data_IF_638556695302
#
_entry.id   IF_638556695302
#
_cell.length_a   1.000
_cell.length_b   1.000
_cell.length_c   1.000
_cell.angle_alpha   90.00
_cell.angle_beta   90.00
_cell.angle_gamma   90.00
#
_symmetry.space_group_name_H-M   'P 1'
#
loop_
_entity.id
_entity.type
_entity.pdbx_description
1 polymer ?
#
# COMPACT_ATOMS: atom_id res chain seq x y z
N UNK A 1 6.65 33.62 18.49
CA UNK A 1 8.26 33.37 17.80
C UNK A 1 8.57 32.28 18.18
N UNK A 2 8.90 31.05 17.68
CA UNK A 2 10.65 30.61 18.16
C UNK A 2 11.08 30.15 16.78
N UNK A 3 12.19 30.57 16.78
CA UNK A 3 13.39 30.66 15.81
C UNK A 3 13.87 29.00 15.34
N UNK A 4 13.06 28.78 14.35
CA UNK A 4 13.82 27.40 14.02
C UNK A 4 15.45 27.51 12.97
N UNK A 5 16.28 27.65 13.79
CA UNK A 5 17.38 27.88 13.17
C UNK A 5 17.72 26.94 11.98
N UNK A 6 18.12 27.63 11.17
CA UNK A 6 18.51 27.38 9.64
C UNK A 6 19.35 25.67 9.01
N UNK A 7 19.97 25.46 10.28
CA UNK A 7 20.89 24.20 9.94
C UNK A 7 21.11 23.26 10.85
N UNK A 8 20.16 22.35 10.82
CA UNK A 8 19.83 21.07 11.95
C UNK A 8 20.10 19.87 11.18
N UNK A 9 21.43 19.44 10.63
CA UNK A 9 22.13 18.24 10.12
C UNK A 9 21.60 16.96 10.58
N UNK A 10 20.49 16.77 12.29
CA UNK A 10 20.14 15.48 12.76
C UNK A 10 18.38 15.63 12.21
N UNK A 11 17.99 16.01 11.49
CA UNK A 11 16.90 15.81 10.78
C UNK A 11 16.35 14.69 9.66
N UNK A 12 16.99 13.64 9.88
CA UNK A 12 16.64 12.68 8.65
C UNK A 12 15.21 12.33 8.81
N UNK A 13 14.11 12.74 9.81
CA UNK A 13 12.70 11.90 9.49
C UNK A 13 11.85 13.06 9.57
N UNK A 14 12.18 14.29 8.76
CA UNK A 14 11.51 15.22 8.81
C UNK A 14 10.32 15.12 7.80
N UNK A 15 11.04 14.90 6.74
CA UNK A 15 10.07 14.77 5.35
C UNK A 15 9.72 13.26 4.68
N UNK A 16 8.38 13.37 4.31
CA UNK A 16 7.72 11.98 3.96
C UNK A 16 8.61 11.37 2.38
N UNK A 17 8.63 12.09 1.72
CA UNK A 17 9.77 11.68 0.84
C UNK A 17 11.04 10.62 1.23
N UNK A 18 11.78 10.94 2.30
CA UNK A 18 12.79 10.33 2.39
C UNK A 18 12.63 8.54 2.62
N UNK A 19 11.08 8.45 2.92
CA UNK A 19 10.55 6.83 2.97
C UNK A 19 10.43 6.14 1.82
N UNK A 20 10.56 7.33 0.50
CA UNK A 20 9.65 6.52 -0.76
C UNK A 20 11.15 6.30 -1.86
N UNK A 21 10.85 5.25 -1.85
CA UNK A 21 11.87 4.19 -2.88
C UNK A 21 12.77 5.38 -3.83
N UNK A 22 11.72 5.76 -5.11
CA UNK A 22 12.16 6.67 -5.97
C UNK A 22 12.68 7.92 -5.90
N UNK A 23 12.44 8.21 -4.43
CA UNK A 23 13.00 10.04 -3.83
C UNK A 23 15.12 9.14 -3.29
N UNK A 24 15.06 7.83 -3.81
CA UNK A 24 16.13 7.61 -2.54
C UNK A 24 17.60 8.31 -2.74
N UNK A 25 17.11 8.57 -4.55
CA UNK A 25 18.43 8.74 -5.04
C UNK A 25 18.93 10.70 -5.28
N UNK A 26 17.58 11.25 -4.37
CA UNK A 26 18.03 12.77 -4.23
C UNK A 26 19.10 13.37 -3.80
N UNK A 27 20.09 14.36 -3.92
CA UNK A 27 20.49 15.27 -3.51
C UNK A 27 19.98 16.32 -1.89
N UNK A 28 20.49 16.16 -1.13
CA UNK A 28 20.30 16.54 0.03
C UNK A 28 19.39 18.41 -0.47
N UNK A 29 20.17 18.79 -0.97
CA UNK A 29 19.42 20.11 -2.17
C UNK A 29 18.08 20.63 -2.08
N UNK A 30 17.95 18.62 -3.21
CA UNK A 30 16.89 18.55 -4.21
C UNK A 30 16.00 18.34 -3.04
N UNK A 31 15.88 17.54 -2.06
CA UNK A 31 15.19 16.81 -0.57
C UNK A 31 14.74 18.33 -0.06
N UNK A 32 14.93 19.39 -0.20
CA UNK A 32 14.74 20.32 0.94
C UNK A 32 13.70 21.24 -0.17
N UNK A 33 13.94 21.65 -1.32
CA UNK A 33 13.28 22.24 -2.39
C UNK A 33 12.09 21.32 -2.39
N UNK A 34 12.02 19.62 -2.41
CA UNK A 34 10.56 18.88 -2.30
C UNK A 34 9.82 19.12 -0.90
N UNK A 35 10.71 18.98 0.08
CA UNK A 35 10.13 19.58 0.83
C UNK A 35 9.51 20.74 1.46
N UNK A 36 9.36 21.74 0.66
CA UNK A 36 8.93 23.14 0.36
C UNK A 36 7.55 23.18 -0.41
N UNK A 37 7.36 22.22 -1.18
CA UNK A 37 6.72 22.19 -2.21
C UNK A 37 5.52 20.83 -1.47
N UNK A 38 5.40 19.90 -0.88
CA UNK A 38 4.90 18.66 -0.15
C UNK A 38 3.77 20.01 0.73
N UNK A 39 2.52 19.13 0.33
CA UNK A 39 1.48 19.21 1.31
C UNK A 39 0.79 18.49 2.32
N UNK A 40 1.21 18.35 3.44
CA UNK A 40 0.57 17.16 4.18
C UNK A 40 -0.64 17.21 4.71
N UNK A 41 -1.75 16.17 4.93
CA UNK A 41 -2.84 15.99 5.06
C UNK A 41 -2.63 14.80 6.53
N UNK A 42 -3.61 14.69 6.99
CA UNK A 42 -4.35 14.15 8.21
C UNK A 42 -5.58 13.45 7.95
N UNK A 43 -5.60 12.45 7.61
CA UNK A 43 -7.34 11.12 7.29
C UNK A 43 -6.79 10.23 8.23
N UNK A 44 -8.23 10.45 9.18
CA UNK A 44 -8.78 9.61 10.20
C UNK A 44 -9.25 8.43 9.49
N UNK A 45 -8.96 7.26 10.39
CA UNK A 45 -9.74 6.13 9.68
C UNK A 45 -11.17 6.45 9.63
N UNK A 46 -11.14 5.67 8.33
CA UNK A 46 -12.58 5.61 7.43
C UNK A 46 -12.72 6.61 6.19
N UNK A 47 -12.15 7.64 6.36
CA UNK A 47 -12.11 8.81 5.83
C UNK A 47 -11.40 8.57 4.27
N UNK A 48 -12.31 8.47 3.27
CA UNK A 48 -11.84 8.80 1.80
C UNK A 48 -11.17 9.74 1.56
N UNK A 49 -9.77 9.62 0.71
CA UNK A 49 -9.32 10.39 0.28
C UNK A 49 -9.48 10.68 -1.10
N UNK A 50 -10.06 10.30 -1.70
CA UNK A 50 -10.72 10.73 -3.21
C UNK A 50 -11.55 10.16 -3.85
N UNK A 51 -12.44 9.61 -4.72
CA UNK A 51 -13.19 8.99 -5.07
C UNK A 51 -12.99 8.81 -6.82
N UNK A 52 -13.22 7.91 -7.19
CA UNK A 52 -13.75 7.00 -8.19
C UNK A 52 -14.08 8.27 -9.56
N UNK A 53 -13.24 8.95 -10.25
CA UNK A 53 -13.58 9.95 -11.21
C UNK A 53 -13.12 11.37 -11.17
N UNK A 54 -12.54 11.73 -9.61
CA UNK A 54 -11.62 12.83 -9.05
C UNK A 54 -11.10 12.97 -10.30
N UNK A 55 -10.60 14.33 -10.38
CA UNK A 55 -8.89 14.86 -10.83
C UNK A 55 -8.16 14.52 -10.11
N UNK A 56 -7.15 13.54 -10.96
CA UNK A 56 -5.67 13.19 -10.55
C UNK A 56 -5.15 14.38 -10.86
N UNK A 57 -4.64 14.89 -10.28
CA UNK A 57 -3.21 15.82 -10.29
C UNK A 57 -1.98 15.34 -9.50
N UNK A 58 -2.29 14.91 -8.51
CA UNK A 58 -1.68 15.28 -7.22
C UNK A 58 -0.38 13.50 -7.41
N UNK A 59 0.69 13.22 -6.99
CA UNK A 59 1.38 12.70 -5.93
C UNK A 59 0.36 12.52 -4.47
N UNK A 60 0.17 10.93 -4.15
CA UNK A 60 0.23 10.83 -2.93
C UNK A 60 0.86 9.61 -2.23
N UNK A 61 1.62 10.24 -1.38
CA UNK A 61 2.49 9.18 -0.52
C UNK A 61 2.34 9.01 0.93
N UNK A 62 2.27 7.55 1.09
CA UNK A 62 1.69 7.02 2.81
C UNK A 62 2.70 7.67 2.99
N UNK A 63 2.94 8.69 4.27
CA UNK A 63 4.06 8.70 5.44
C UNK A 63 3.89 7.73 6.46
N UNK A 64 3.13 7.95 7.07
CA UNK A 64 2.36 6.95 8.20
C UNK A 64 0.94 6.47 8.33
N UNK A 65 0.63 5.04 8.06
CA UNK A 65 -0.70 4.64 8.38
C UNK A 65 -1.13 3.60 7.21
N UNK A 66 -2.14 3.63 7.05
CA UNK A 66 -2.38 2.47 5.92
C UNK A 66 -3.82 2.59 4.87
N UNK A 67 -3.61 2.44 3.48
CA UNK A 67 -4.79 3.06 2.69
C UNK A 67 -5.23 1.90 1.79
N UNK A 68 -6.59 1.42 1.92
CA UNK A 68 -7.26 0.63 1.14
C UNK A 68 -7.64 1.32 -0.26
N UNK A 69 -7.03 0.82 -1.83
CA UNK A 69 -7.30 0.88 -2.66
C UNK A 69 -8.46 0.28 -3.42
N UNK A 70 -9.69 0.59 -4.16
CA UNK A 70 -10.48 0.20 -3.81
C UNK A 70 -11.48 0.31 -5.52
N UNK A 71 -12.74 -0.49 -6.23
CA UNK A 71 -13.65 -0.19 -7.03
C UNK A 71 -14.79 -0.71 -6.63
N UNK A 72 -15.97 0.06 -6.80
CA UNK A 72 -17.52 -1.09 -6.74
C UNK A 72 -17.62 -2.00 -8.21
N UNK A 73 -18.22 -3.16 -7.93
CA UNK A 73 -18.01 -3.99 -8.96
C UNK A 73 -19.49 -3.41 -9.58
N UNK A 74 -20.30 -4.16 -10.85
CA UNK A 74 -21.46 -3.78 -11.38
C UNK A 74 -22.56 -4.29 -10.91
N UNK A 75 -22.56 -4.61 -9.51
CA UNK A 75 -23.47 -5.32 -8.32
C UNK A 75 -23.65 -4.63 -7.43
N UNK A 76 -22.30 -3.42 -7.33
CA UNK A 76 -22.70 -2.73 -6.03
C UNK A 76 -21.52 -3.37 -4.92
N UNK A 77 -20.61 -4.18 -5.16
CA UNK A 77 -19.76 -4.67 -3.88
C UNK A 77 -18.69 -3.99 -4.44
N UNK A 78 -17.43 -4.09 -3.39
CA UNK A 78 -16.48 -3.46 -3.04
C UNK A 78 -15.74 -4.27 -3.24
N UNK A 79 -14.68 -4.21 -4.24
CA UNK A 79 -13.28 -4.74 -4.36
C UNK A 79 -11.88 -4.21 -4.09
N UNK A 80 -11.33 -4.13 -3.41
CA UNK A 80 -10.01 -3.82 -2.95
C UNK A 80 -8.92 -4.25 -3.94
N UNK A 81 -8.44 -3.55 -4.45
CA UNK A 81 -7.22 -3.93 -5.45
C UNK A 81 -5.90 -4.33 -4.74
N UNK A 82 -5.62 -3.22 -3.71
CA UNK A 82 -3.99 -3.12 -2.88
C UNK A 82 -4.23 -2.28 -1.97
N UNK A 83 -3.45 -2.52 -0.91
CA UNK A 83 -3.49 -1.62 0.04
C UNK A 83 -2.06 -0.83 -0.40
N UNK A 84 -2.14 0.40 0.16
CA UNK A 84 -0.68 1.07 0.58
C UNK A 84 -0.63 1.22 1.85
N UNK A 85 1.13 0.79 2.39
CA UNK A 85 1.51 1.60 3.64
C UNK A 85 3.02 2.31 3.86
N UNK A 86 3.00 2.34 4.56
CA UNK A 86 4.51 3.75 4.55
C UNK A 86 5.49 3.55 3.78
N UNK A 87 5.80 5.00 2.90
CA UNK A 87 6.99 4.65 1.82
C UNK A 87 5.90 4.48 0.22
N UNK A 88 4.72 4.16 0.23
CA UNK A 88 4.33 3.94 -0.62
C UNK A 88 3.84 4.96 -1.59
N UNK A 89 3.07 4.83 -2.28
CA UNK A 89 2.58 6.00 -3.34
C UNK A 89 1.25 5.39 -4.50
N UNK A 90 0.43 6.46 -4.73
CA UNK A 90 -0.39 6.23 -5.55
C UNK A 90 -0.39 7.56 -6.15
N UNK A 91 -1.33 7.63 -7.32
CA UNK A 91 -1.55 8.84 -8.49
C UNK A 91 -0.62 8.87 -9.20
N UNK A 92 0.26 7.33 -9.93
CA UNK A 92 1.44 7.51 -10.91
C UNK A 92 1.03 7.37 -12.49
N UNK A 93 -0.42 6.97 -12.37
CA UNK A 93 -1.17 7.08 -14.15
C UNK A 93 -1.20 8.21 -14.06
N UNK A 94 -1.83 9.53 -13.62
CA UNK A 94 -1.90 10.87 -14.36
C UNK A 94 -0.62 11.41 -13.91
N UNK A 95 0.54 11.02 -13.26
CA UNK A 95 1.88 11.56 -13.32
C UNK A 95 2.19 11.68 -14.89
N UNK A 96 2.07 10.22 -15.34
CA UNK A 96 2.35 10.01 -16.82
C UNK A 96 1.59 10.81 -18.00
N UNK A 97 -0.02 10.79 -17.11
CA UNK A 97 -0.78 11.57 -18.31
C UNK A 97 -2.19 12.22 -17.73
N UNK A 98 -2.23 13.07 -17.70
CA UNK A 98 -3.79 13.68 -16.93
C UNK A 98 -5.06 13.13 -17.02
N UNK A 99 -5.81 12.97 -16.41
CA UNK A 99 -6.25 11.93 -16.59
C UNK A 99 -7.62 12.23 -15.06
N UNK A 100 -8.16 11.05 -14.57
CA UNK A 100 -9.31 10.63 -13.42
C UNK A 100 -9.11 9.45 -13.03
N UNK A 101 -8.78 9.37 -11.46
CA UNK A 101 -9.08 8.11 -10.67
C UNK A 101 -9.94 6.87 -11.28
N UNK A 102 -9.04 6.03 -11.47
CA UNK A 102 -9.84 4.37 -11.51
C UNK A 102 -10.58 3.98 -10.56
N UNK A 103 -10.48 4.40 -9.42
CA UNK A 103 -10.48 3.71 -7.60
C UNK A 103 -10.72 4.83 -6.91
N UNK A 104 -11.12 4.32 -5.82
CA UNK A 104 -11.48 4.87 -4.71
C UNK A 104 -10.06 4.93 -3.67
N UNK A 105 -9.90 5.76 -3.00
CA UNK A 105 -9.01 5.35 -1.82
C UNK A 105 -9.56 5.52 -0.13
N UNK A 106 -9.31 4.81 0.24
CA UNK A 106 -9.82 5.02 1.85
C UNK A 106 -8.75 4.88 3.31
N UNK A 107 -8.68 5.59 3.99
CA UNK A 107 -7.69 5.37 5.28
C UNK A 107 -7.95 4.39 5.63
N UNK A 108 -7.50 2.93 6.40
CA UNK A 108 -7.86 2.16 6.92
C UNK A 108 -7.77 2.30 8.56
N UNK A 109 -6.62 2.98 8.79
CA UNK A 109 -6.49 3.58 10.17
C UNK A 109 -6.18 5.14 9.88
N UNK A 110 -5.40 5.76 11.21
CA UNK A 110 -5.11 7.50 11.38
C UNK A 110 -3.76 7.53 10.32
N UNK A 111 -4.17 7.99 8.99
CA UNK A 111 -3.32 7.97 8.11
C UNK A 111 -2.46 9.45 7.87
N UNK A 112 -1.54 9.29 7.60
CA UNK A 112 -0.56 10.75 7.30
C UNK A 112 -0.13 10.52 5.87
N UNK A 113 -0.36 11.21 5.10
CA UNK A 113 -0.40 11.53 3.59
C UNK A 113 0.19 12.80 3.53
N UNK A 114 1.73 12.96 2.33
CA UNK A 114 2.22 13.80 1.46
C UNK A 114 1.81 13.98 0.18
N UNK A 115 1.39 15.13 -0.13
CA UNK A 115 0.88 15.22 -1.93
C UNK A 115 2.17 16.17 -2.77
N UNK A 116 2.34 15.89 -3.79
CA UNK A 116 2.58 16.26 -4.62
C UNK A 116 2.14 17.09 -6.04
N UNK A 117 2.38 18.43 -6.28
CA UNK A 117 1.51 18.37 -7.74
C UNK A 117 1.93 17.97 -8.58
N UNK A 118 1.34 17.61 -10.01
CA UNK A 118 2.17 16.89 -11.04
C UNK A 118 3.03 17.81 -11.54
N UNK A 119 2.52 19.60 -11.34
CA UNK A 119 3.53 20.11 -12.52
C UNK A 119 5.17 20.28 -11.19
N UNK A 120 4.86 20.07 -10.37
CA UNK A 120 5.90 20.24 -9.20
C UNK A 120 6.83 18.99 -9.66
N UNK A 121 5.84 17.83 -9.85
CA UNK A 121 6.69 16.12 -9.83
C UNK A 121 7.26 16.39 -11.02
N UNK A 122 7.02 17.25 -12.72
CA UNK A 122 7.45 17.08 -13.89
C UNK A 122 8.90 17.42 -13.53
N UNK A 123 8.83 18.80 -13.10
CA UNK A 123 10.29 19.49 -12.48
C UNK A 123 10.97 19.03 -11.64
N UNK A 124 10.53 17.97 -10.84
CA UNK A 124 11.85 17.42 -10.31
C UNK A 124 12.36 16.02 -10.86
N UNK A 125 11.38 15.24 -11.44
CA UNK A 125 12.04 14.15 -12.26
C UNK A 125 12.85 14.99 -13.82
N UNK A 126 12.03 16.38 -14.56
CA UNK A 126 13.89 16.74 -15.07
C UNK A 126 14.55 17.28 -14.73
N UNK A 127 14.48 17.48 -13.65
CA UNK A 127 15.77 17.90 -13.27
C UNK A 127 16.69 16.75 -12.48
N UNK A 128 16.12 16.18 -12.29
CA UNK A 128 17.02 14.14 -11.58
C UNK A 128 16.04 13.12 -12.21
N UNK A 129 17.03 13.25 -13.50
CA UNK A 129 17.11 11.99 -14.71
C UNK A 129 17.11 10.18 -13.65
N UNK A 130 17.53 10.42 -12.55
CA UNK A 130 17.67 9.02 -11.92
C UNK A 130 16.87 8.90 -11.26
N UNK A 131 15.47 9.67 -10.83
CA UNK A 131 14.39 9.09 -10.82
C UNK A 131 13.58 8.65 -11.07
N UNK A 132 13.54 9.14 -12.56
CA UNK A 132 13.06 8.10 -13.51
C UNK A 132 13.69 6.83 -14.06
N UNK A 133 14.62 6.53 -13.49
CA UNK A 133 15.23 4.93 -13.55
C UNK A 133 14.92 4.24 -12.71
N UNK A 134 14.65 4.82 -11.52
CA UNK A 134 14.04 4.23 -10.59
C UNK A 134 12.24 3.86 -10.45
N UNK A 135 11.80 5.09 -11.04
CA UNK A 135 10.41 4.69 -11.51
C UNK A 135 10.34 3.60 -12.44
N UNK A 136 11.28 3.62 -13.32
CA UNK A 136 11.14 2.62 -14.32
C UNK A 136 11.55 1.10 -13.46
N UNK A 137 12.46 0.96 -12.69
CA UNK A 137 12.32 -0.35 -11.73
C UNK A 137 11.01 -0.32 -11.20
N UNK A 138 10.31 0.19 -10.64
CA UNK A 138 9.52 0.24 -9.68
C UNK A 138 8.64 -0.79 -10.30
N UNK A 139 8.07 0.25 -12.06
CA UNK A 139 6.80 0.02 -12.66
C UNK A 139 7.07 -1.74 -13.31
N UNK A 140 8.80 -2.15 -13.67
CA UNK A 140 9.05 -3.20 -14.18
C UNK A 140 8.14 -4.48 -12.82
N UNK A 141 8.74 -3.94 -11.49
CA UNK A 141 8.04 -4.94 -10.52
C UNK A 141 6.77 -5.23 -9.93
N UNK A 142 6.33 -4.07 -10.49
CA UNK A 142 4.61 -3.96 -10.53
C UNK A 142 4.16 -4.98 -11.40
N UNK A 143 4.80 -4.65 -12.53
CA UNK A 143 4.32 -5.59 -13.94
C UNK A 143 4.47 -7.06 -13.91
N UNK A 144 5.56 -7.29 -13.36
CA UNK A 144 6.01 -8.55 -13.36
C UNK A 144 5.22 -8.95 -11.72
N UNK A 145 4.87 -8.50 -11.31
CA UNK A 145 3.59 -8.95 -10.44
C UNK A 145 2.54 -9.27 -10.60
N UNK A 146 1.77 -8.22 -12.22
CA UNK A 146 0.85 -8.23 -12.15
C UNK A 146 0.83 -9.85 -13.22
N UNK A 147 2.06 -10.00 -13.86
CA UNK A 147 2.00 -11.31 -15.27
C UNK A 147 2.16 -12.24 -14.12
N UNK A 148 2.37 -12.28 -12.71
CA UNK A 148 2.44 -14.03 -12.02
C UNK A 148 0.92 -13.96 -11.35
N UNK A 149 0.50 -13.19 -11.18
CA UNK A 149 -0.87 -13.02 -11.00
C UNK A 149 -2.22 -13.17 -12.15
N UNK A 150 -1.64 -12.85 -13.19
CA UNK A 150 -2.25 -13.80 -14.20
C UNK A 150 -2.54 -15.09 -14.33
N UNK A 151 -0.44 -15.27 -14.36
CA UNK A 151 -0.34 -17.09 -14.53
C UNK A 151 -1.68 -17.80 -13.29
N UNK A 152 -1.86 -17.36 -11.82
CA UNK A 152 -1.86 -17.88 -10.63
C UNK A 152 -3.66 -17.70 -10.89
N UNK A 153 -4.37 -16.62 -11.46
CA UNK A 153 -5.61 -16.37 -11.47
C UNK A 153 -5.94 -17.67 -12.55
N UNK A 154 -5.20 -18.50 -13.22
CA UNK A 154 -5.44 -19.75 -14.52
C UNK A 154 -5.70 -20.51 -13.82
N UNK A 155 -5.24 -20.76 -12.25
CA UNK A 155 -5.60 -21.68 -11.37
C UNK A 155 -6.47 -20.99 -10.16
N UNK A 156 -7.89 -21.54 -10.66
CA UNK A 156 -9.01 -21.17 -9.83
C UNK A 156 -9.31 -22.01 -8.33
N UNK A 157 -8.12 -21.75 -7.28
CA UNK A 157 -8.08 -22.39 -6.43
C UNK A 157 -8.54 -20.77 -4.81
N UNK A 158 -9.43 -20.81 -4.56
CA UNK A 158 -9.45 -20.30 -3.68
C UNK A 158 -8.75 -20.73 -2.36
N UNK A 159 -8.00 -21.58 -2.10
CA UNK A 159 -6.73 -22.45 -0.95
C UNK A 159 -5.54 -20.93 -2.03
N UNK A 160 -5.11 -21.33 -2.96
CA UNK A 160 -3.90 -20.47 -3.75
C UNK A 160 -4.20 -18.94 -3.35
N UNK A 161 -5.14 -18.30 -3.70
CA UNK A 161 -5.54 -16.82 -3.03
C UNK A 161 -5.20 -16.61 -1.60
N UNK A 162 -6.05 -17.41 -0.43
CA UNK A 162 -5.51 -17.71 0.99
C UNK A 162 -4.21 -17.53 1.05
N UNK A 163 -3.42 -18.38 0.73
CA UNK A 163 -1.87 -18.37 0.49
C UNK A 163 -1.53 -17.63 0.32
N UNK A 164 -1.54 -16.89 -0.97
CA UNK A 164 -1.09 -15.95 -1.27
C UNK A 164 -1.23 -14.56 -0.62
N UNK A 165 -2.58 -14.23 -0.17
CA UNK A 165 -2.65 -13.12 0.83
C UNK A 165 -2.28 -13.03 1.70
N UNK A 166 -2.23 -14.20 2.70
CA UNK A 166 -1.74 -14.69 3.88
C UNK A 166 0.18 -14.43 3.88
N UNK A 167 0.67 -15.16 2.74
CA UNK A 167 2.02 -14.52 2.19
C UNK A 167 2.64 -13.33 2.56
N UNK A 168 1.71 -12.25 1.29
CA UNK A 168 1.65 -11.10 1.61
C UNK A 168 2.00 -10.54 2.46
N UNK A 169 0.94 -11.31 3.43
CA UNK A 169 0.45 -10.49 5.10
C UNK A 169 1.83 -10.53 5.91
N UNK A 170 2.48 -11.78 5.42
CA UNK A 170 3.26 -12.16 6.88
C UNK A 170 4.68 -11.48 5.93
N UNK A 171 4.99 -10.89 4.77
CA UNK A 171 5.77 -10.64 4.27
C UNK A 171 6.14 -9.03 4.49
N UNK A 172 4.83 -8.22 4.55
CA UNK A 172 4.66 -6.64 5.12
C UNK A 172 4.34 -6.27 6.90
N UNK A 173 3.88 -7.21 7.10
CA UNK A 173 2.98 -7.25 8.80
C UNK A 173 3.42 -8.21 9.62
N UNK A 174 4.11 -9.46 9.48
CA UNK A 174 4.51 -10.08 9.86
C UNK A 174 6.06 -10.12 11.08
N UNK A 175 5.91 -10.75 12.04
CA UNK A 175 6.88 -10.65 12.95
C UNK A 175 7.32 -11.81 13.67
N UNK A 176 8.34 -12.35 13.45
CA UNK A 176 8.74 -13.50 13.22
C UNK A 176 8.78 -14.04 15.09
N UNK A 177 7.87 -14.89 15.86
CA UNK A 177 7.86 -15.30 17.19
C UNK A 177 8.06 -16.78 17.00
N UNK A 178 8.05 -17.37 18.55
CA UNK A 178 8.50 -18.45 18.41
C UNK A 178 7.39 -19.59 18.00
N UNK A 179 5.69 -19.26 17.97
CA UNK A 179 5.18 -20.71 17.20
C UNK A 179 5.40 -20.51 15.67
N UNK A 180 5.78 -19.51 15.41
CA UNK A 180 5.74 -18.79 13.64
C UNK A 180 5.80 -17.50 13.60
N UNK A 181 4.96 -17.26 12.55
CA UNK A 181 4.80 -15.74 12.03
C UNK A 181 3.65 -15.08 12.22
N UNK A 182 3.57 -14.27 13.34
CA UNK A 182 2.92 -13.20 14.10
C UNK A 182 2.61 -12.49 12.94
N UNK A 183 0.82 -12.01 12.67
CA UNK A 183 0.79 -11.42 11.59
C UNK A 183 -0.68 -10.70 12.32
N UNK A 184 -0.20 -9.06 12.10
CA UNK A 184 -1.30 -8.28 12.89
C UNK A 184 -2.17 -7.55 11.73
N UNK A 185 -3.50 -8.69 11.39
CA UNK A 185 -3.91 -8.39 9.68
C UNK A 185 -4.35 -6.80 9.83
N UNK A 186 -3.83 -6.18 8.50
CA UNK A 186 -4.56 -5.37 8.28
C UNK A 186 -6.06 -4.86 7.78
N UNK A 187 -7.17 -6.38 7.43
CA UNK A 187 -8.06 -6.09 7.05
C UNK A 187 -8.72 -7.47 7.81
N UNK A 188 -9.92 -6.99 7.93
CA UNK A 188 -11.31 -7.88 8.36
C UNK A 188 -11.52 -8.80 7.53
N UNK A 189 -12.20 -10.13 7.84
CA UNK A 189 -12.75 -10.68 7.31
C UNK A 189 -13.36 -10.93 5.80
N UNK A 190 -14.35 -9.59 6.15
CA UNK A 190 -15.01 -8.90 4.90
C UNK A 190 -14.27 -8.53 4.04
N UNK A 191 -13.63 -7.63 4.43
CA UNK A 191 -12.10 -6.92 3.33
C UNK A 191 -11.02 -8.03 2.90
N UNK A 192 -10.54 -8.77 3.55
CA UNK A 192 -10.29 -10.24 2.61
C UNK A 192 -11.34 -10.53 2.10
N UNK A 193 -12.04 -11.08 2.20
CA UNK A 193 -13.26 -12.00 1.58
C UNK A 193 -13.54 -10.94 0.01
N UNK A 194 -13.23 -9.50 0.27
CA UNK A 194 -13.27 -8.70 -1.10
C UNK A 194 -11.94 -8.61 -1.86
N UNK A 195 -10.77 -8.65 -1.20
CA UNK A 195 -9.85 -8.88 -1.70
C UNK A 195 -9.78 -9.68 -2.31
N UNK A 196 -9.83 -11.30 -2.17
CA UNK A 196 -10.05 -12.18 -2.75
C UNK A 196 -10.70 -13.01 -3.68
N UNK A 197 -11.57 -11.70 -3.59
CA UNK A 197 -13.20 -11.90 -4.42
C UNK A 197 -14.06 -13.21 -4.21
N UNK A 198 -14.20 -13.74 -2.82
CA UNK A 198 -15.01 -14.72 -2.04
C UNK A 198 -15.91 -14.32 -1.55
N UNK A 199 -16.94 -14.57 -0.34
CA UNK A 199 -17.56 -14.37 0.27
C UNK A 199 -17.24 -14.41 2.21
N UNK A 200 -17.45 -13.13 2.23
CA UNK A 200 -17.09 -13.44 4.41
C UNK A 200 -17.73 -14.56 4.75
N UNK A 201 -18.34 -15.56 4.67
CA UNK A 201 -18.11 -16.79 5.19
C UNK A 201 -17.35 -18.23 4.05
N UNK A 202 -17.57 -17.70 3.11
CA UNK A 202 -15.90 -18.66 2.62
C UNK A 202 -14.63 -18.39 2.81
N UNK A 203 -14.13 -17.09 3.28
CA UNK A 203 -13.17 -17.06 3.97
C UNK A 203 -13.12 -17.38 5.51
N UNK A 204 -13.63 -17.14 5.80
CA UNK A 204 -14.31 -17.61 7.49
C UNK A 204 -14.13 -19.23 7.70
N UNK A 205 -14.87 -19.68 6.94
CA UNK A 205 -14.99 -21.35 6.61
C UNK A 205 -13.36 -21.72 6.77
N UNK A 206 -12.43 -21.08 5.39
CA UNK A 206 -11.40 -21.49 5.41
C UNK A 206 -10.45 -21.51 6.32
N UNK A 207 -10.48 -20.15 6.85
CA UNK A 207 -9.54 -19.84 7.60
C UNK A 207 -9.91 -20.86 8.77
N UNK A 208 -10.84 -21.32 9.28
CA UNK A 208 -11.05 -22.18 10.17
C UNK A 208 -10.92 -23.04 10.07
N UNK A 209 -10.75 -23.84 8.74
CA UNK A 209 -10.25 -25.19 7.97
C UNK A 209 -8.64 -25.04 8.47
N UNK A 210 -7.89 -24.19 7.99
CA UNK A 210 -6.20 -23.95 8.40
C UNK A 210 -6.44 -23.98 9.87
N UNK A 211 -7.14 -23.76 10.47
CA UNK A 211 -6.76 -23.67 12.29
C UNK A 211 -6.96 -25.38 12.53
N UNK A 212 -8.09 -25.61 11.99
CA UNK A 212 -8.12 -27.29 12.62
C UNK A 212 -7.23 -28.17 12.02
N UNK A 213 -6.35 -28.06 10.84
CA UNK A 213 -5.10 -28.51 10.38
C UNK A 213 -3.85 -27.95 10.73
N UNK A 214 -3.90 -27.12 12.38
CA UNK A 214 -2.65 -26.87 12.68
C UNK A 214 -1.21 -25.81 11.95
N UNK A 215 -2.32 -25.25 10.36
CA UNK A 215 -1.56 -24.67 9.54
C UNK A 215 -1.20 -23.15 9.93
N UNK A 216 -2.50 -22.71 10.90
CA UNK A 216 -2.42 -21.30 11.41
C UNK A 216 -3.13 -21.31 12.74
N UNK A 217 -2.97 -20.38 13.32
CA UNK A 217 -4.41 -19.87 14.40
C UNK A 217 -4.29 -18.47 14.90
N UNK A 218 -6.21 -18.85 14.76
CA UNK A 218 -6.71 -17.40 14.99
C UNK A 218 -6.35 -17.02 16.52
N UNK A 219 -5.51 -15.64 16.64
CA UNK A 219 -6.12 -14.72 17.69
C UNK A 219 -7.20 -13.38 17.83
N UNK A 220 -7.96 -14.30 18.01
CA UNK A 220 -9.33 -13.32 18.01
C UNK A 220 -9.46 -12.62 16.63
N UNK A 221 -10.07 -11.34 16.12
CA UNK A 221 -10.14 -11.14 14.89
C UNK A 221 -9.33 -10.53 14.22
N UNK A 222 -8.63 -10.31 14.43
CA UNK A 222 -7.62 -9.16 14.04
C UNK A 222 -5.91 -9.66 13.84
N UNK A 223 -5.65 -11.19 14.28
CA UNK A 223 -4.09 -11.43 14.54
C UNK A 223 -4.55 -13.04 14.09
N UNK A 224 -3.26 -13.32 13.14
CA UNK A 224 -3.24 -14.32 12.63
C UNK A 224 -1.45 -15.01 13.13
N UNK A 225 -1.48 -16.32 13.25
CA UNK A 225 -0.41 -16.96 13.47
C UNK A 225 0.19 -17.94 12.59
N UNK A 226 0.87 -18.35 11.62
CA UNK A 226 0.96 -19.00 11.08
C UNK A 226 2.16 -20.02 11.31
N UNK A 227 2.14 -20.78 11.28
CA UNK A 227 2.59 -22.11 12.43
C UNK A 227 3.11 -22.85 10.96
N UNK A 228 2.72 -23.38 9.83
CA UNK A 228 3.31 -23.81 8.86
C UNK A 228 3.57 -23.17 7.46
N UNK A 229 4.80 -22.88 7.28
CA UNK A 229 5.20 -22.07 6.38
C UNK A 229 5.39 -22.69 4.86
N UNK A 230 5.22 -23.65 4.70
CA UNK A 230 5.43 -24.65 3.48
C UNK A 230 4.06 -24.30 2.63
N UNK A 231 2.58 -23.31 3.56
CA UNK A 231 1.49 -23.40 3.50
C UNK A 231 1.49 -21.67 2.34
N UNK A 232 2.67 -20.85 2.74
CA UNK A 232 2.61 -19.75 1.96
C UNK A 232 3.31 -19.85 1.18
N UNK A 233 4.56 -20.53 1.06
CA UNK A 233 5.31 -20.78 -0.29
C UNK A 233 5.18 -20.64 -1.28
#
# INVERSE_FOLDING_TARGET
MSHCEKNCHKCTGKYCVSKVYIFSTLKQEDFKKISEIIVSRKYKKGQVLFFEGDVEDKLYIVNKGKIKVYRYNKEGREQILYILSDGEFIGDMSLLKKGKFQYNAEALEDTYICTIAKDDFDKIITLNPEITLKIMEVLHDRLMDLENLIQNLSTKDVEVRIASILKTFAQDYGVKGEEGIIIDLPLNREEMANYIGVTRETISRKLTALQDEDIIELVGNKKIIIKDLSYIE
#
